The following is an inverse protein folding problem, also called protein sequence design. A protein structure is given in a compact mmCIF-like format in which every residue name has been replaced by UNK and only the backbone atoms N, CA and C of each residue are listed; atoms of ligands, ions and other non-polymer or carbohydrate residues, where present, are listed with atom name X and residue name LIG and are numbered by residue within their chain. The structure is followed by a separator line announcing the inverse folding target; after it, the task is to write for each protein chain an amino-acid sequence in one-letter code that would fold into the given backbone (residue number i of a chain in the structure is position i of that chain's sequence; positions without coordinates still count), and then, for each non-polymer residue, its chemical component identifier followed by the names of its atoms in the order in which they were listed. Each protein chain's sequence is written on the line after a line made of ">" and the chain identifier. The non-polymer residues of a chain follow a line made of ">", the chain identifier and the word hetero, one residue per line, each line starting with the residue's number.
data_IF_119905060259
#
_entry.id   IF_119905060259
#
_cell.length_a   1.000
_cell.length_b   1.000
_cell.length_c   1.000
_cell.angle_alpha   90.00
_cell.angle_beta   90.00
_cell.angle_gamma   90.00
#
_symmetry.space_group_name_H-M   'P 1'
#
loop_
_entity.id
_entity.type
_entity.pdbx_description
1 polymer ?
#
# COMPACT_ATOMS: atom_id res chain seq x y z
N UNK A 1 47.76 41.20 -16.30
CA UNK A 1 48.55 42.57 -15.63
C UNK A 1 47.58 43.83 -16.58
N UNK A 2 47.57 45.00 -15.68
CA UNK A 2 47.49 46.08 -16.00
C UNK A 2 46.45 46.65 -17.09
N UNK A 3 45.04 47.51 -16.54
CA UNK A 3 44.37 48.21 -16.41
C UNK A 3 45.61 49.30 -16.56
N UNK A 4 44.77 50.71 -17.31
CA UNK A 4 44.25 51.95 -16.41
C UNK A 4 43.30 52.86 -17.55
N UNK A 5 41.86 53.71 -17.16
CA UNK A 5 41.20 54.77 -16.81
C UNK A 5 41.38 55.59 -18.30
N UNK A 6 40.09 56.35 -17.91
CA UNK A 6 39.89 57.85 -18.13
C UNK A 6 38.23 58.21 -18.56
N UNK A 7 37.35 58.69 -17.81
CA UNK A 7 37.11 59.63 -16.94
C UNK A 7 35.78 60.55 -17.14
N UNK A 8 35.12 60.95 -16.35
CA UNK A 8 33.87 61.51 -16.52
C UNK A 8 33.95 62.75 -16.72
N UNK A 9 32.44 63.66 -16.71
CA UNK A 9 32.08 63.79 -15.45
C UNK A 9 30.37 64.24 -16.20
N UNK A 10 29.66 63.72 -14.98
CA UNK A 10 28.62 64.66 -13.95
C UNK A 10 27.87 65.80 -14.15
N UNK A 11 26.75 65.95 -14.04
CA UNK A 11 25.40 66.61 -14.26
C UNK A 11 24.32 66.45 -13.37
N UNK A 12 24.24 66.78 -12.07
CA UNK A 12 23.03 67.13 -11.25
C UNK A 12 23.23 68.66 -10.78
N UNK A 13 22.38 69.37 -10.32
CA UNK A 13 21.23 69.16 -9.17
C UNK A 13 20.18 69.70 -9.48
N UNK A 14 18.65 68.92 -8.99
CA UNK A 14 17.67 69.67 -7.76
C UNK A 14 16.98 70.46 -8.27
N UNK A 15 15.91 70.99 -7.81
CA UNK A 15 14.93 70.33 -6.84
C UNK A 15 13.35 69.92 -6.68
N UNK A 16 13.06 69.17 -5.53
CA UNK A 16 11.82 68.85 -5.17
C UNK A 16 10.92 70.01 -4.71
N UNK A 17 9.87 70.03 -5.00
CA UNK A 17 9.12 69.77 -3.12
C UNK A 17 8.19 68.77 -2.84
N UNK A 18 8.70 68.16 -1.68
CA UNK A 18 7.22 67.31 -0.82
C UNK A 18 6.62 68.00 -0.30
N UNK A 19 5.41 67.76 0.13
CA UNK A 19 4.47 68.36 1.15
C UNK A 19 2.61 67.33 1.10
N UNK A 20 2.99 66.59 2.15
CA UNK A 20 2.35 66.27 3.81
C UNK A 20 1.51 65.50 3.52
N UNK A 21 1.71 64.11 4.36
CA UNK A 21 1.18 63.81 5.81
C UNK A 21 -0.28 64.01 5.63
N UNK A 22 -0.89 63.05 6.24
CA UNK A 22 -1.45 62.67 7.62
C UNK A 22 -2.91 63.24 7.60
N UNK A 23 -4.30 62.46 7.52
CA UNK A 23 -5.14 62.42 8.89
C UNK A 23 -6.16 61.10 8.44
N UNK A 24 -6.41 59.94 9.16
CA UNK A 24 -7.52 59.97 10.64
C UNK A 24 -8.78 60.21 9.36
N UNK A 25 -9.13 58.49 9.98
CA UNK A 25 -9.75 58.32 11.75
C UNK A 25 -10.02 56.66 11.81
N UNK A 26 -10.05 56.23 12.77
CA UNK A 26 -10.66 55.04 13.20
C UNK A 26 -12.12 54.91 13.56
N UNK A 27 -12.79 54.18 13.05
CA UNK A 27 -13.82 53.78 14.28
C UNK A 27 -14.28 52.50 14.96
N UNK A 28 -13.78 51.85 15.94
CA UNK A 28 -14.92 51.56 16.94
C UNK A 28 -15.10 50.51 16.82
N UNK A 29 -15.26 49.12 17.13
CA UNK A 29 -14.80 48.67 18.53
C UNK A 29 -16.16 49.41 19.50
N UNK A 30 -17.21 48.81 19.21
CA UNK A 30 -18.42 48.37 20.43
C UNK A 30 -19.51 47.12 20.15
N UNK A 31 -19.54 46.01 20.18
CA UNK A 31 -19.70 45.97 21.56
C UNK A 31 -21.63 45.61 21.76
N UNK A 32 -22.10 44.63 21.77
CA UNK A 32 -23.60 44.23 22.20
C UNK A 32 -23.56 42.48 22.41
N UNK A 33 -22.86 42.12 23.58
CA UNK A 33 -24.25 41.67 24.59
C UNK A 33 -25.42 40.09 24.70
N UNK A 34 -24.69 39.62 24.94
CA UNK A 34 -25.29 39.05 26.17
C UNK A 34 -26.60 38.54 26.18
N UNK A 35 -26.73 37.23 26.66
CA UNK A 35 -27.99 36.67 26.84
C UNK A 35 -28.37 35.48 26.01
N UNK A 36 -27.98 34.32 26.46
CA UNK A 36 -28.81 32.91 27.44
C UNK A 36 -27.65 31.97 27.66
N UNK A 37 -27.10 32.44 29.04
CA UNK A 37 -27.36 31.46 29.89
C UNK A 37 -28.46 30.68 30.25
N UNK A 38 -28.61 29.55 29.70
CA UNK A 38 -29.61 28.47 30.31
C UNK A 38 -28.45 27.39 30.35
N UNK A 39 -27.96 27.67 31.61
CA UNK A 39 -27.75 26.08 32.43
C UNK A 39 -28.48 25.69 32.42
N UNK A 40 -28.96 24.59 31.55
CA UNK A 40 -29.93 23.44 32.16
C UNK A 40 -28.53 22.45 32.87
N UNK A 41 -29.04 22.42 33.47
CA UNK A 41 -27.95 21.22 34.49
C UNK A 41 -28.20 19.94 33.61
N UNK A 42 -27.68 20.14 32.13
CA UNK A 42 -26.41 19.07 31.30
C UNK A 42 -25.87 18.17 32.06
N UNK A 43 -26.23 16.50 32.26
CA UNK A 43 -25.56 15.67 33.15
C UNK A 43 -24.05 15.76 32.46
N UNK A 44 -23.29 16.06 33.44
CA UNK A 44 -21.59 16.14 33.63
C UNK A 44 -21.15 15.43 33.11
N UNK A 45 -21.68 14.33 32.14
CA UNK A 45 -20.99 13.22 31.15
C UNK A 45 -20.70 13.84 30.00
N UNK A 46 -21.74 14.73 28.81
CA UNK A 46 -21.85 15.04 27.86
C UNK A 46 -20.67 15.90 27.57
N UNK A 47 -19.73 15.84 28.10
CA UNK A 47 -18.45 16.92 28.12
C UNK A 47 -17.25 15.86 27.63
N UNK A 48 -17.19 15.00 27.55
CA UNK A 48 -16.06 14.35 27.04
C UNK A 48 -15.85 14.31 25.90
N UNK A 49 -16.81 13.32 24.74
CA UNK A 49 -17.14 13.60 23.51
C UNK A 49 -16.69 15.06 22.75
N UNK A 50 -17.30 16.14 23.46
CA UNK A 50 -16.56 18.00 23.21
C UNK A 50 -15.12 17.59 23.25
N UNK A 51 -14.77 17.24 24.32
CA UNK A 51 -13.58 17.49 24.52
C UNK A 51 -12.77 16.93 24.18
N UNK A 52 -12.80 15.82 23.23
CA UNK A 52 -12.03 15.03 22.49
C UNK A 52 -11.83 15.74 21.00
N UNK A 53 -13.08 16.25 20.15
CA UNK A 53 -12.81 17.27 19.22
C UNK A 53 -11.82 18.46 19.74
N UNK A 54 -12.07 19.13 20.68
CA UNK A 54 -11.18 20.17 21.31
C UNK A 54 -9.55 19.67 21.43
N UNK A 55 -9.83 18.32 22.15
CA UNK A 55 -8.23 18.07 22.01
C UNK A 55 -7.43 17.54 20.96
N UNK A 56 -8.26 16.86 20.29
CA UNK A 56 -8.18 16.41 18.88
C UNK A 56 -7.74 17.85 17.74
N UNK A 57 -8.13 18.86 17.93
CA UNK A 57 -7.72 20.44 17.27
C UNK A 57 -6.71 20.94 17.94
N UNK A 58 -6.33 21.16 19.54
CA UNK A 58 -5.18 21.49 19.90
C UNK A 58 -3.85 20.44 19.43
N UNK A 59 -4.08 19.45 19.47
CA UNK A 59 -2.61 18.79 19.13
C UNK A 59 -2.77 18.62 17.72
N UNK A 60 -3.18 19.24 16.87
CA UNK A 60 -3.03 19.10 15.26
C UNK A 60 -2.22 20.50 14.75
N UNK A 61 -3.14 21.63 15.80
CA UNK A 61 -2.60 23.04 15.43
C UNK A 61 -1.45 23.08 16.29
N UNK A 62 -0.54 21.86 16.64
CA UNK A 62 1.08 21.90 17.58
C UNK A 62 1.66 21.68 16.79
N UNK A 63 1.15 20.43 15.99
CA UNK A 63 2.04 19.49 14.47
C UNK A 63 2.01 20.57 13.73
N UNK A 64 1.56 21.95 13.68
CA UNK A 64 1.45 22.70 12.03
C UNK A 64 0.28 22.20 11.11
N UNK A 65 -0.88 21.22 11.31
CA UNK A 65 -2.24 21.13 11.38
C UNK A 65 -2.70 22.29 11.27
N UNK A 66 -4.58 21.92 10.78
CA UNK A 66 -5.82 22.58 11.20
C UNK A 66 -6.77 21.71 11.26
N UNK A 67 -7.64 21.85 11.81
CA UNK A 67 -8.94 20.75 12.19
C UNK A 67 -10.02 21.90 12.24
N UNK A 68 -11.27 21.50 11.58
CA UNK A 68 -12.34 23.17 11.61
C UNK A 68 -13.49 21.94 11.87
N UNK A 69 -14.20 22.43 11.96
CA UNK A 69 -15.79 21.82 12.19
C UNK A 69 -17.12 23.07 11.52
N UNK A 70 -17.70 22.39 10.82
CA UNK A 70 -19.20 23.72 11.25
C UNK A 70 -19.96 23.41 12.38
N UNK A 71 -20.58 22.52 13.07
CA UNK A 71 -21.22 22.43 14.10
C UNK A 71 -20.33 21.23 14.42
N UNK A 72 -20.43 21.23 16.15
CA UNK A 72 -20.47 20.00 17.24
C UNK A 72 -21.81 20.04 18.26
N UNK A 73 -22.26 19.26 17.87
CA UNK A 73 -23.59 19.02 19.28
C UNK A 73 -23.25 17.69 19.95
N UNK A 74 -23.38 18.14 21.47
CA UNK A 74 -23.76 16.72 22.12
C UNK A 74 -25.12 15.93 21.26
N UNK A 75 -24.79 14.85 22.25
CA UNK A 75 -26.09 13.64 21.12
C UNK A 75 -26.21 12.36 22.50
N UNK A 76 -27.63 12.60 23.23
CA UNK A 76 -27.21 11.72 24.47
C UNK A 76 -26.47 12.24 25.09
N UNK A 77 -25.92 11.68 26.46
CA UNK A 77 -24.89 11.93 27.93
C UNK A 77 -23.88 11.77 27.39
N UNK A 78 -23.31 10.58 26.14
CA UNK A 78 -22.11 10.31 26.34
C UNK A 78 -21.72 10.11 24.68
N UNK A 79 -22.36 11.07 24.41
CA UNK A 79 -22.18 10.90 22.86
C UNK A 79 -22.03 12.60 22.03
N UNK A 80 -21.31 12.86 20.63
CA UNK A 80 -21.23 13.66 20.27
C UNK A 80 -21.54 13.41 18.50
N UNK A 81 -22.02 14.77 17.72
CA UNK A 81 -22.25 14.95 16.39
C UNK A 81 -21.30 15.63 15.69
N UNK A 82 -20.49 15.96 14.73
CA UNK A 82 -19.57 16.94 14.09
C UNK A 82 -20.02 16.92 12.70
N UNK A 83 -20.31 18.20 12.19
CA UNK A 83 -20.52 18.27 11.00
C UNK A 83 -19.71 18.85 10.07
N UNK A 84 -19.15 18.50 8.97
CA UNK A 84 -18.36 18.98 7.75
C UNK A 84 -16.76 19.47 8.70
N UNK A 85 -16.25 18.48 9.25
CA UNK A 85 -15.30 18.19 9.88
C UNK A 85 -14.48 18.54 8.65
N UNK A 86 -13.28 19.27 8.69
CA UNK A 86 -12.11 19.11 7.87
C UNK A 86 -10.16 19.68 8.32
N UNK A 87 -9.93 18.61 8.43
CA UNK A 87 -8.53 18.40 8.70
C UNK A 87 -7.59 18.79 7.53
N UNK A 88 -6.35 19.70 7.55
CA UNK A 88 -5.67 19.71 6.35
C UNK A 88 -3.98 20.12 7.13
N UNK A 89 -3.14 19.31 6.30
CA UNK A 89 -2.31 19.14 7.00
C UNK A 89 -1.20 20.46 6.38
N UNK A 90 -0.46 21.10 7.22
CA UNK A 90 -0.18 22.35 6.84
C UNK A 90 1.03 22.25 6.03
N UNK A 91 2.26 21.28 5.80
CA UNK A 91 3.16 20.77 5.32
C UNK A 91 2.80 20.24 4.43
N UNK A 92 2.08 19.06 3.89
CA UNK A 92 2.06 18.09 2.85
C UNK A 92 1.19 18.69 2.24
N UNK A 93 -0.20 19.59 2.28
CA UNK A 93 -1.29 19.70 1.80
C UNK A 93 -2.67 18.91 1.33
N UNK A 94 -2.39 17.95 2.33
CA UNK A 94 -3.13 16.68 2.66
C UNK A 94 -4.47 17.47 2.95
N UNK A 95 -5.64 17.32 2.65
CA UNK A 95 -6.78 17.55 3.33
C UNK A 95 -7.41 15.88 3.32
N UNK A 96 -8.40 16.10 4.75
CA UNK A 96 -9.68 14.88 5.66
C UNK A 96 -10.54 15.91 5.76
N UNK A 97 -11.86 15.55 4.44
CA UNK A 97 -12.87 16.30 5.11
C UNK A 97 -13.90 14.59 5.68
N UNK A 98 -14.86 14.94 6.42
CA UNK A 98 -15.71 14.46 6.99
C UNK A 98 -17.27 15.26 7.00
N UNK A 99 -18.17 14.50 6.21
CA UNK A 99 -19.57 15.18 6.12
C UNK A 99 -20.36 15.72 7.26
N UNK A 100 -20.44 14.54 8.43
CA UNK A 100 -20.92 13.99 9.37
C UNK A 100 -19.59 12.61 10.06
N UNK A 101 -19.53 13.44 11.50
CA UNK A 101 -19.05 11.89 12.55
C UNK A 101 -20.33 12.07 13.55
N UNK A 102 -20.26 10.97 14.20
CA UNK A 102 -21.30 10.34 15.52
C UNK A 102 -20.48 9.43 16.18
N UNK A 103 -20.08 10.08 17.09
CA UNK A 103 -19.60 8.76 18.18
C UNK A 103 -20.33 8.69 19.38
N UNK A 104 -20.28 7.96 19.87
CA UNK A 104 -21.68 7.24 21.41
C UNK A 104 -20.86 6.34 22.06
N UNK A 105 -20.78 6.62 23.44
CA UNK A 105 -20.27 5.43 24.12
C UNK A 105 -19.27 5.94 24.84
N UNK A 106 -18.86 7.44 24.64
CA UNK A 106 -17.62 7.68 24.70
C UNK A 106 -16.70 7.67 26.57
N UNK A 107 -16.02 7.23 26.36
CA UNK A 107 -15.12 7.05 28.08
C UNK A 107 -14.25 7.52 27.70
N UNK A 108 -13.70 8.36 28.81
CA UNK A 108 -11.85 8.87 28.76
C UNK A 108 -10.91 8.01 29.49
N UNK A 109 -10.36 7.19 28.71
CA UNK A 109 -8.96 6.23 29.31
C UNK A 109 -7.88 7.09 29.63
N UNK A 110 -7.41 7.51 30.76
CA UNK A 110 -6.07 7.84 31.01
C UNK A 110 -6.19 9.53 30.93
N UNK A 111 -5.29 10.18 30.94
CA UNK A 111 -5.20 11.63 30.87
C UNK A 111 -6.02 12.19 29.39
N UNK A 112 -5.48 11.57 28.30
CA UNK A 112 -5.76 11.93 26.84
C UNK A 112 -6.22 10.57 25.83
N UNK A 113 -6.64 9.70 26.45
CA UNK A 113 -7.23 9.00 25.78
C UNK A 113 -8.37 8.56 25.68
N UNK A 114 -9.08 7.82 24.79
CA UNK A 114 -10.42 7.62 24.27
C UNK A 114 -10.84 6.52 24.08
N UNK A 115 -12.30 6.09 24.31
CA UNK A 115 -13.19 5.07 24.19
C UNK A 115 -14.46 5.41 23.86
N UNK A 116 -15.03 4.36 22.30
CA UNK A 116 -16.11 4.78 22.24
C UNK A 116 -16.92 3.84 21.58
N UNK A 117 -17.99 3.45 21.88
CA UNK A 117 -18.88 2.25 22.03
C UNK A 117 -19.35 2.25 20.07
N UNK A 118 -19.27 3.16 19.76
CA UNK A 118 -19.29 3.34 18.31
C UNK A 118 -19.05 4.51 17.80
N UNK A 119 -18.45 4.74 16.93
CA UNK A 119 -18.05 5.52 15.55
C UNK A 119 -18.40 5.50 14.02
N UNK A 120 -19.77 6.40 13.94
CA UNK A 120 -19.82 6.55 12.52
C UNK A 120 -19.48 7.41 11.56
N UNK A 121 -18.64 7.60 10.55
CA UNK A 121 -18.40 8.58 9.78
C UNK A 121 -19.08 8.58 7.85
N UNK A 122 -19.74 9.68 7.64
CA UNK A 122 -20.50 9.91 6.61
C UNK A 122 -19.58 10.83 5.40
N UNK A 123 -19.94 10.53 4.09
CA UNK A 123 -18.60 11.25 2.84
C UNK A 123 -17.49 11.43 3.75
N UNK A 124 -16.63 10.28 4.03
CA UNK A 124 -15.27 10.81 4.42
C UNK A 124 -14.69 11.16 3.11
N UNK A 125 -13.75 11.89 2.93
CA UNK A 125 -12.60 11.93 1.68
C UNK A 125 -11.58 12.50 2.35
N UNK A 126 -10.62 11.70 1.88
CA UNK A 126 -8.92 12.09 1.57
C UNK A 126 -8.57 12.70 0.22
N UNK A 127 -7.56 13.52 0.95
CA UNK A 127 -6.93 14.01 -0.36
C UNK A 127 -5.56 14.45 -0.79
N UNK A 128 -5.05 14.07 -1.68
CA UNK A 128 -3.15 14.21 -1.82
C UNK A 128 -3.11 14.74 -2.81
N UNK A 129 -2.50 16.23 -2.75
CA UNK A 129 -2.51 16.74 -3.49
C UNK A 129 -1.14 16.25 -4.06
N UNK A 130 -0.74 16.03 -5.30
CA UNK A 130 -0.10 15.60 -6.34
C UNK A 130 1.39 16.69 -6.09
N UNK A 131 2.44 16.84 -6.24
CA UNK A 131 3.88 17.07 -5.66
C UNK A 131 4.18 17.82 -6.73
N UNK A 132 4.18 19.12 -6.58
CA UNK A 132 4.70 20.13 -7.50
C UNK A 132 6.18 20.33 -8.33
N UNK A 133 5.77 20.38 -9.86
CA UNK A 133 6.68 19.96 -10.25
C UNK A 133 6.94 18.10 -10.96
N UNK A 134 6.41 17.66 -10.02
CA UNK A 134 5.98 15.91 -10.65
C UNK A 134 5.30 16.20 -11.91
N UNK A 135 5.86 16.03 -13.16
CA UNK A 135 4.72 15.83 -14.34
C UNK A 135 3.55 14.84 -14.21
N UNK A 136 4.12 13.79 -13.38
CA UNK A 136 3.46 12.41 -13.74
C UNK A 136 2.25 11.89 -12.51
N UNK A 137 2.64 12.53 -11.42
CA UNK A 137 1.96 12.94 -10.26
C UNK A 137 0.43 13.66 -10.17
N UNK A 138 -1.03 13.71 -10.47
CA UNK A 138 -1.44 14.68 -10.06
C UNK A 138 -2.24 14.15 -8.89
N UNK A 139 -3.20 14.91 -8.61
CA UNK A 139 -3.67 14.70 -7.52
C UNK A 139 -4.75 13.09 -7.06
N UNK A 140 -4.46 12.66 -6.09
CA UNK A 140 -5.44 11.08 -5.19
C UNK A 140 -6.24 11.83 -4.77
N UNK A 141 -7.36 10.79 -4.23
CA UNK A 141 -8.72 11.14 -3.77
C UNK A 141 -9.39 9.56 -3.47
N UNK A 142 -9.20 9.53 -1.85
CA UNK A 142 -9.63 8.08 -1.47
C UNK A 142 -11.33 8.34 -0.69
N UNK A 143 -12.04 8.03 -1.36
CA UNK A 143 -13.68 8.57 -0.63
C UNK A 143 -13.93 7.12 0.34
N UNK A 144 -14.98 7.74 1.23
CA UNK A 144 -15.86 6.29 1.77
C UNK A 144 -17.06 7.46 2.19
N UNK A 145 -18.21 6.25 1.59
CA UNK A 145 -19.65 6.55 1.68
C UNK A 145 -19.81 6.76 3.14
N UNK A 146 -19.74 5.63 3.63
CA UNK A 146 -19.85 5.37 5.25
C UNK A 146 -18.48 4.26 5.93
N UNK A 147 -18.64 5.01 7.05
CA UNK A 147 -17.43 4.21 7.66
C UNK A 147 -18.32 3.83 9.01
N UNK A 148 -18.31 2.92 9.81
CA UNK A 148 -18.66 2.27 11.24
C UNK A 148 -17.43 1.36 11.64
N UNK A 149 -17.18 1.62 13.09
CA UNK A 149 -16.21 0.76 14.02
C UNK A 149 -17.09 0.99 15.42
N UNK A 150 -17.17 -0.46 16.03
CA UNK A 150 -17.17 -0.40 17.09
C UNK A 150 -16.32 -0.64 18.29
N UNK A 151 -16.35 -0.27 19.27
CA UNK A 151 -15.02 -0.21 20.83
C UNK A 151 -13.69 0.32 20.26
N UNK A 152 -14.07 1.49 19.12
CA UNK A 152 -13.02 2.18 18.97
C UNK A 152 -12.24 2.45 20.04
N UNK A 153 -11.22 2.29 20.27
CA UNK A 153 -10.21 2.99 21.23
C UNK A 153 -8.71 3.70 20.78
N UNK A 154 -9.14 4.99 21.33
CA UNK A 154 -7.54 5.75 21.06
C UNK A 154 -6.97 5.80 22.46
N UNK A 155 -5.79 5.48 22.34
CA UNK A 155 -4.99 5.23 23.79
C UNK A 155 -4.22 6.80 24.01
N UNK A 156 -4.03 7.04 25.02
CA UNK A 156 -3.30 8.32 25.25
C UNK A 156 -2.21 8.43 24.53
N UNK A 157 -1.90 10.00 24.23
CA UNK A 157 -1.08 9.94 23.03
C UNK A 157 0.45 10.48 23.24
N UNK A 158 1.01 10.33 24.78
CA UNK A 158 2.30 10.68 24.82
C UNK A 158 3.14 9.71 23.60
N UNK A 159 3.48 11.04 23.22
CA UNK A 159 5.04 10.62 21.69
C UNK A 159 4.26 10.24 20.43
N UNK A 160 3.16 10.45 20.30
CA UNK A 160 2.63 9.60 18.63
C UNK A 160 3.49 10.53 17.41
N UNK A 161 4.01 10.19 16.98
CA UNK A 161 4.25 10.27 15.42
C UNK A 161 3.56 9.98 14.76
N UNK A 162 2.42 10.01 14.62
CA UNK A 162 0.97 9.97 14.20
C UNK A 162 -0.24 10.56 14.35
N UNK A 163 -0.97 11.43 13.62
CA UNK A 163 -1.94 11.76 14.45
C UNK A 163 -3.04 10.95 15.00
N UNK A 164 -3.25 9.69 13.88
CA UNK A 164 -4.19 8.87 13.89
C UNK A 164 -4.22 7.57 14.56
N UNK A 165 -2.44 7.21 14.98
CA UNK A 165 -2.12 5.68 15.24
C UNK A 165 -1.04 6.08 16.41
N UNK A 166 -1.40 4.73 17.11
CA UNK A 166 -2.02 4.32 17.19
C UNK A 166 -3.99 4.17 17.33
N UNK A 167 -4.41 2.89 17.61
CA UNK A 167 -5.82 2.88 17.84
C UNK A 167 -6.40 1.68 17.40
N UNK A 168 -7.39 1.06 18.13
CA UNK A 168 -7.87 -0.55 18.48
C UNK A 168 -9.28 -0.17 18.14
N UNK A 169 -9.32 -1.19 17.41
CA UNK A 169 -11.07 -1.52 17.03
C UNK A 169 -11.34 -3.09 17.41
N UNK A 170 -12.54 -3.70 17.89
CA UNK A 170 -13.15 -4.51 17.77
C UNK A 170 -14.02 -5.07 16.22
N UNK A 171 -14.63 -3.66 15.52
CA UNK A 171 -14.75 -4.38 14.32
C UNK A 171 -15.06 -2.88 13.81
N UNK A 172 -14.86 -3.10 12.41
CA UNK A 172 -15.12 -1.91 11.48
C UNK A 172 -15.91 -2.52 9.87
N UNK A 173 -16.72 -1.50 9.41
CA UNK A 173 -16.66 -1.65 7.61
C UNK A 173 -16.74 -0.55 7.54
N UNK A 174 -16.46 -0.31 6.04
CA UNK A 174 -16.33 0.69 5.17
C UNK A 174 -17.58 0.50 4.29
N UNK A 175 -17.92 1.76 4.06
CA UNK A 175 -18.71 0.98 2.43
C UNK A 175 -18.50 2.10 0.93
N UNK A 176 -18.71 1.78 0.08
CA UNK A 176 -18.69 2.64 -0.75
C UNK A 176 -17.01 3.65 -1.19
N UNK A 177 -15.84 2.21 -0.58
CA UNK A 177 -15.10 2.63 -0.35
C UNK A 177 -14.05 3.08 -2.52
N UNK A 178 -13.74 4.04 -2.71
CA UNK A 178 -13.20 4.66 -4.10
C UNK A 178 -12.36 5.17 -3.63
N UNK A 179 -11.23 4.86 -4.65
CA UNK A 179 -9.73 5.34 -4.93
C UNK A 179 -9.83 5.82 -6.33
N UNK A 180 -9.37 7.26 -6.83
CA UNK A 180 -8.93 8.14 -7.63
C UNK A 180 -7.40 8.29 -7.68
N UNK A 181 -6.94 8.03 -8.36
CA UNK A 181 -5.42 9.21 -8.55
C UNK A 181 -5.63 9.38 -10.03
N UNK A 182 -5.27 10.97 -10.48
CA UNK A 182 -5.34 11.39 -11.13
C UNK A 182 -3.93 11.39 -11.66
N UNK A 183 -3.43 11.66 -13.29
CA UNK A 183 -2.02 12.09 -13.32
C UNK A 183 -1.29 11.55 -14.72
N UNK A 184 -0.30 11.45 -15.43
CA UNK A 184 -0.16 10.45 -16.63
C UNK A 184 -0.86 9.46 -16.92
N UNK A 185 -1.45 8.52 -15.97
CA UNK A 185 -1.94 7.39 -15.65
C UNK A 185 -3.57 8.13 -14.83
N UNK A 186 -4.29 7.71 -14.96
CA UNK A 186 -5.55 7.70 -14.41
C UNK A 186 -6.20 6.38 -14.43
N UNK A 187 -5.92 6.73 -12.33
CA UNK A 187 -6.64 4.76 -12.14
C UNK A 187 -7.66 5.41 -11.34
N UNK A 188 -8.81 3.87 -11.13
CA UNK A 188 -9.80 4.12 -10.37
C UNK A 188 -10.34 3.18 -9.65
N UNK A 189 -10.11 2.83 -8.94
CA UNK A 189 -10.42 1.61 -7.55
C UNK A 189 -11.96 1.66 -7.18
N UNK A 190 -13.14 1.04 -7.41
CA UNK A 190 -14.37 0.79 -6.37
C UNK A 190 -14.43 -0.61 -5.84
N UNK A 191 -14.32 -0.36 -4.32
CA UNK A 191 -14.78 -1.47 -3.31
C UNK A 191 -15.50 -1.45 -3.18
N UNK A 192 -16.62 -1.76 -2.94
CA UNK A 192 -18.34 -1.81 -2.64
C UNK A 192 -18.18 -1.98 -1.06
N UNK A 193 -17.58 -2.95 -0.41
CA UNK A 193 -17.33 -3.09 1.47
C UNK A 193 -16.04 -3.56 1.40
N UNK A 194 -15.71 -2.90 2.42
CA UNK A 194 -14.10 -3.64 3.30
C UNK A 194 -14.40 -3.83 4.79
N UNK A 195 -14.33 -4.61 5.40
CA UNK A 195 -14.75 -5.39 6.99
C UNK A 195 -13.56 -6.05 7.42
N UNK A 196 -13.25 -5.23 8.61
CA UNK A 196 -12.26 -5.53 9.25
C UNK A 196 -12.53 -5.75 11.05
N UNK A 197 -11.90 -7.11 11.87
CA UNK A 197 -11.75 -7.19 12.62
C UNK A 197 -11.08 -7.40 13.81
N UNK A 198 -10.72 -7.30 15.13
CA UNK A 198 -10.17 -7.69 16.14
C UNK A 198 -8.80 -6.47 15.76
N UNK A 199 -8.45 -5.60 15.24
CA UNK A 199 -7.54 -4.48 15.51
C UNK A 199 -7.22 -4.25 16.02
N UNK A 200 -5.96 -4.73 16.91
CA UNK A 200 -5.42 -4.31 18.45
C UNK A 200 -3.54 -3.91 18.28
N UNK A 201 -3.16 -2.93 18.91
CA UNK A 201 -2.03 -2.66 18.80
C UNK A 201 -1.04 -3.36 19.72
N UNK A 202 0.25 -3.60 19.30
CA UNK A 202 0.63 -4.49 20.31
C UNK A 202 1.96 -3.62 20.94
N UNK A 203 2.03 -2.54 20.70
CA UNK A 203 2.90 -1.76 21.30
C UNK A 203 3.66 -1.48 20.15
N UNK A 204 4.70 -0.26 20.59
CA UNK A 204 5.95 0.40 19.30
C UNK A 204 4.80 1.01 18.06
N UNK A 205 5.42 1.93 17.38
CA UNK A 205 4.99 2.31 15.91
C UNK A 205 4.44 1.53 15.27
N UNK A 206 4.65 0.00 14.98
CA UNK A 206 4.19 -1.03 13.97
C UNK A 206 3.71 -1.95 14.17
N UNK A 207 3.84 -2.50 15.44
CA UNK A 207 2.98 -3.70 15.30
C UNK A 207 1.94 -4.17 15.90
N UNK A 208 0.94 -4.51 15.14
CA UNK A 208 -0.65 -5.09 15.43
C UNK A 208 -1.01 -6.07 14.79
N UNK A 209 -2.26 -6.40 15.27
CA UNK A 209 -2.56 -7.63 15.15
C UNK A 209 -3.95 -7.76 14.88
N UNK A 210 -4.61 -8.20 13.66
CA UNK A 210 -5.80 -8.09 12.66
C UNK A 210 -6.13 -9.43 12.99
N UNK A 211 -7.32 -9.96 13.84
CA UNK A 211 -8.48 -11.14 13.38
C UNK A 211 -8.90 -11.26 12.31
N UNK A 212 -9.23 -10.54 11.68
CA UNK A 212 -9.64 -10.73 10.19
C UNK A 212 -10.10 -9.40 9.62
N UNK A 213 -9.75 -9.72 7.80
CA UNK A 213 -9.89 -8.30 7.16
C UNK A 213 -10.64 -9.38 6.03
N UNK A 214 -11.94 -8.87 5.15
CA UNK A 214 -12.43 -9.53 3.99
C UNK A 214 -12.74 -7.13 3.33
N UNK A 215 -12.88 -8.07 1.83
CA UNK A 215 -12.73 -7.02 0.97
C UNK A 215 -14.83 -7.80 0.21
N UNK A 216 -14.99 -7.08 -0.24
CA UNK A 216 -16.01 -7.55 -1.63
C UNK A 216 -15.60 -7.24 -3.00
N UNK A 217 -16.14 -8.18 -3.80
CA UNK A 217 -15.20 -8.01 -5.12
C UNK A 217 -15.09 -6.38 -5.74
N UNK A 218 -14.01 -6.33 -6.11
CA UNK A 218 -13.69 -4.69 -6.50
C UNK A 218 -13.46 -4.51 -8.12
N UNK A 219 -14.29 -3.24 -8.44
CA UNK A 219 -14.10 -3.16 -10.03
C UNK A 219 -12.73 -1.74 -10.24
N UNK A 220 -12.47 -1.71 -11.23
CA UNK A 220 -11.47 -0.43 -11.08
C UNK A 220 -11.38 0.00 -13.04
N UNK A 221 -10.25 0.79 -13.36
CA UNK A 221 -9.78 1.45 -14.53
C UNK A 221 -8.86 2.06 -14.44
N UNK A 222 -7.98 1.90 -15.55
CA UNK A 222 -6.46 2.48 -15.74
C UNK A 222 -6.37 2.91 -16.92
N UNK A 223 -5.93 4.09 -17.16
CA UNK A 223 -6.67 5.26 -18.53
C UNK A 223 -4.92 6.03 -18.54
N UNK A 224 -4.33 5.90 -20.26
CA UNK A 224 -3.51 6.63 -20.20
C UNK A 224 -4.11 7.33 -21.66
N UNK A 225 -4.03 9.19 -21.74
CA UNK A 225 -4.88 9.92 -23.01
C UNK A 225 -6.00 8.92 -23.80
N UNK A 226 -6.80 8.62 -22.90
CA UNK A 226 -8.05 8.01 -23.54
C UNK A 226 -8.09 6.64 -23.92
N UNK A 227 -6.99 6.06 -23.94
CA UNK A 227 -6.27 4.54 -23.99
C UNK A 227 -6.64 3.89 -22.27
N UNK A 228 -7.33 3.15 -22.74
CA UNK A 228 -7.07 2.19 -21.14
C UNK A 228 -8.09 0.75 -20.60
N UNK A 229 -8.27 0.53 -19.66
CA UNK A 229 -8.75 -1.09 -19.37
C UNK A 229 -9.79 -1.05 -18.18
N UNK A 230 -9.90 -1.79 -18.34
CA UNK A 230 -11.27 -2.42 -16.87
C UNK A 230 -10.34 -2.97 -16.53
N UNK A 231 -10.59 -3.11 -14.76
CA UNK A 231 -9.96 -4.74 -14.42
C UNK A 231 -11.09 -4.63 -13.25
N UNK A 232 -11.78 -6.04 -12.99
CA UNK A 232 -12.32 -6.80 -11.74
C UNK A 232 -11.66 -7.67 -10.77
N UNK A 233 -11.35 -7.39 -9.56
CA UNK A 233 -10.94 -7.78 -8.76
C UNK A 233 -11.67 -8.76 -7.95
N UNK A 234 -11.52 -10.13 -7.54
CA UNK A 234 -12.98 -10.65 -6.72
C UNK A 234 -12.59 -10.28 -4.99
N UNK A 235 -13.14 -10.64 -4.64
CA UNK A 235 -13.09 -10.53 -3.26
C UNK A 235 -11.77 -11.05 -2.54
N UNK A 236 -11.37 -10.11 -1.13
CA UNK A 236 -10.14 -10.53 -0.64
C UNK A 236 -10.56 -11.01 0.63
N UNK A 237 -9.81 -12.18 1.60
CA UNK A 237 -9.74 -12.28 3.02
C UNK A 237 -8.47 -12.49 3.68
N UNK A 238 -8.26 -12.08 4.45
CA UNK A 238 -7.09 -12.69 5.18
C UNK A 238 -7.66 -12.63 6.52
N UNK A 239 -7.12 -13.66 7.30
CA UNK A 239 -7.69 -14.46 8.96
C UNK A 239 -6.19 -14.15 9.92
N UNK A 240 -6.17 -13.85 11.01
CA UNK A 240 -5.04 -13.84 11.72
C UNK A 240 -3.98 -13.26 11.48
N UNK A 241 -3.98 -12.05 11.12
CA UNK A 241 -2.78 -11.22 10.31
C UNK A 241 -2.19 -10.54 11.54
N UNK A 242 -0.92 -10.82 11.84
CA UNK A 242 -0.04 -9.57 12.28
C UNK A 242 1.32 -9.12 12.38
N UNK A 243 1.51 -8.30 12.43
CA UNK A 243 2.85 -7.34 12.27
C UNK A 243 3.47 -7.72 13.62
N UNK A 244 4.77 -7.89 13.69
CA UNK A 244 5.66 -8.17 14.66
C UNK A 244 7.03 -7.68 14.83
N UNK A 245 7.65 -6.96 15.36
CA UNK A 245 9.16 -6.51 15.53
C UNK A 245 9.17 -5.78 14.27
N UNK A 246 10.19 -5.05 13.57
CA UNK A 246 10.64 -4.53 12.59
C UNK A 246 9.84 -4.87 11.01
N UNK A 247 9.39 -5.75 10.55
CA UNK A 247 9.33 -6.56 9.47
C UNK A 247 8.87 -7.68 9.14
N UNK A 248 8.72 -8.46 10.47
CA UNK A 248 7.87 -9.61 10.66
C UNK A 248 6.46 -9.34 10.19
N UNK A 249 6.10 -10.91 9.69
CA UNK A 249 4.91 -10.43 9.80
C UNK A 249 3.98 -12.09 9.36
N UNK A 250 2.87 -12.33 9.50
CA UNK A 250 2.01 -13.61 9.38
C UNK A 250 0.43 -13.60 9.37
N UNK A 251 0.05 -14.53 8.61
CA UNK A 251 -1.60 -14.69 8.53
C UNK A 251 -1.37 -15.83 8.72
N UNK A 252 -2.70 -16.22 9.50
CA UNK A 252 -3.53 -17.60 9.59
C UNK A 252 -3.80 -18.70 8.16
N UNK A 253 -4.03 -17.28 7.43
CA UNK A 253 -4.71 -17.40 5.86
C UNK A 253 -5.07 -16.21 5.17
N UNK A 254 -4.77 -16.54 3.74
CA UNK A 254 -5.51 -14.83 2.67
C UNK A 254 -6.35 -15.65 1.69
N UNK A 255 -7.27 -15.61 1.25
CA UNK A 255 -7.76 -15.48 0.13
C UNK A 255 -7.71 -14.12 -0.99
N UNK A 256 -7.87 -14.31 -2.31
CA UNK A 256 -7.80 -13.08 -3.62
C UNK A 256 -8.00 -13.35 -4.32
N UNK A 257 -9.64 -13.31 -4.42
CA UNK A 257 -10.70 -13.95 -5.36
C UNK A 257 -9.82 -13.25 -7.03
N UNK A 258 -10.33 -14.00 -7.89
CA UNK A 258 -9.23 -13.85 -9.30
C UNK A 258 -9.68 -12.07 -9.43
N UNK A 259 -8.71 -12.32 -10.48
CA UNK A 259 -8.58 -10.93 -11.22
C UNK A 259 -8.72 -10.89 -12.63
N UNK A 260 -9.51 -9.73 -13.10
CA UNK A 260 -9.73 -9.64 -14.67
C UNK A 260 -9.12 -8.63 -15.07
N UNK A 261 -8.66 -8.49 -16.29
CA UNK A 261 -7.95 -7.24 -16.80
C UNK A 261 -8.45 -7.64 -18.38
N UNK A 262 -9.10 -5.91 -19.05
CA UNK A 262 -9.59 -5.59 -20.36
C UNK A 262 -9.32 -5.08 -20.67
N UNK A 263 -8.81 -4.56 -21.78
CA UNK A 263 -8.48 -3.69 -22.48
C UNK A 263 -8.20 -3.46 -24.00
N UNK A 264 -7.37 -2.40 -24.42
CA UNK A 264 -7.43 -2.02 -25.91
C UNK A 264 -5.64 -2.08 -25.91
N UNK A 265 -4.98 -2.74 -26.60
CA UNK A 265 -3.21 -2.54 -26.77
C UNK A 265 -3.63 -0.81 -27.74
N UNK A 266 -2.09 -0.70 -28.20
CA UNK A 266 -1.72 0.10 -28.74
C UNK A 266 -2.39 0.96 -30.44
N UNK A 267 -2.69 -0.74 -31.07
CA UNK A 267 -3.13 -1.29 -32.36
C UNK A 267 -4.65 -1.28 -32.11
N UNK A 268 -5.06 -1.06 -30.96
CA UNK A 268 -6.42 -1.05 -31.35
C UNK A 268 -7.57 -2.88 -30.90
N UNK A 269 -6.12 -3.51 -30.61
CA UNK A 269 -6.65 -4.72 -30.08
C UNK A 269 -7.10 -5.16 -29.18
N UNK A 270 -8.06 -6.05 -28.98
CA UNK A 270 -8.79 -6.34 -27.49
C UNK A 270 -8.19 -7.07 -26.93
N UNK A 271 -7.69 -6.89 -25.85
CA UNK A 271 -6.52 -8.13 -24.55
C UNK A 271 -7.44 -8.30 -23.45
N UNK A 272 -7.53 -9.18 -22.90
CA UNK A 272 -7.92 -10.31 -21.75
C UNK A 272 -6.46 -10.35 -21.07
N UNK A 273 -6.98 -10.42 -19.47
CA UNK A 273 -5.38 -11.06 -18.77
C UNK A 273 -6.83 -11.78 -17.82
N UNK A 274 -7.21 -13.50 -17.68
CA UNK A 274 -7.79 -14.07 -16.07
C UNK A 274 -6.52 -14.88 -15.50
N UNK A 275 -6.96 -14.12 -14.16
CA UNK A 275 -5.96 -14.58 -12.79
C UNK A 275 -6.93 -15.34 -12.20
N UNK A 276 -6.84 -16.49 -11.67
CA UNK A 276 -7.72 -17.69 -10.81
C UNK A 276 -7.41 -16.86 -9.57
N UNK A 277 -8.42 -17.26 -8.45
CA UNK A 277 -8.29 -17.46 -7.17
C UNK A 277 -6.86 -17.83 -6.54
N UNK A 278 -6.44 -16.78 -5.80
CA UNK A 278 -5.03 -17.33 -4.76
C UNK A 278 -5.52 -17.51 -3.56
N UNK A 279 -5.01 -18.64 -2.82
CA UNK A 279 -5.09 -18.94 -1.43
C UNK A 279 -3.96 -19.01 -0.82
N UNK A 280 -3.70 -18.60 0.25
CA UNK A 280 -2.28 -19.27 0.90
C UNK A 280 -2.86 -19.38 2.66
N UNK A 281 -2.37 -20.23 2.85
CA UNK A 281 -2.46 -20.76 4.99
C UNK A 281 -1.19 -20.93 5.12
N UNK A 282 -1.02 -20.22 6.61
CA UNK A 282 -0.05 -19.95 7.31
C UNK A 282 1.28 -19.28 6.68
N UNK A 283 0.70 -17.92 6.16
CA UNK A 283 1.94 -17.30 5.86
C UNK A 283 2.68 -17.25 7.06
N UNK A 284 3.73 -16.93 6.29
CA UNK A 284 4.81 -16.01 7.54
C UNK A 284 6.09 -15.83 6.89
N UNK A 285 6.84 -14.57 7.43
CA UNK A 285 7.45 -14.19 7.06
C UNK A 285 8.67 -13.99 8.63
N UNK A 286 9.34 -13.85 9.05
CA UNK A 286 10.10 -13.47 10.28
C UNK A 286 11.00 -12.18 9.87
N UNK A 287 11.02 -11.60 11.65
CA UNK A 287 11.47 -10.30 11.55
C UNK A 287 12.87 -10.67 11.41
N UNK A 288 13.47 -9.76 10.44
CA UNK A 288 14.54 -9.81 9.99
C UNK A 288 15.86 -8.30 10.40
N UNK A 289 15.03 -7.73 11.29
CA UNK A 289 15.51 -6.95 12.06
C UNK A 289 16.99 -7.19 12.88
N UNK A 290 18.04 -6.21 12.91
CA UNK A 290 19.47 -6.15 13.21
C UNK A 290 18.63 -6.58 15.23
N UNK A 291 20.02 -7.75 15.42
CA UNK A 291 19.38 -8.27 16.81
C UNK A 291 18.17 -9.36 17.06
N UNK A 292 17.31 -9.52 15.87
CA UNK A 292 16.25 -10.20 16.55
C UNK A 292 16.65 -11.93 16.00
N UNK A 293 15.61 -12.31 17.21
CA UNK A 293 15.88 -13.75 16.89
C UNK A 293 15.31 -14.59 15.87
N UNK A 294 15.24 -14.83 14.92
CA UNK A 294 14.76 -15.55 13.83
C UNK A 294 14.13 -17.07 14.16
N UNK A 295 12.81 -17.21 14.17
CA UNK A 295 12.36 -18.23 14.64
C UNK A 295 10.95 -18.38 13.20
N UNK A 296 11.15 -20.00 12.63
CA UNK A 296 9.75 -20.32 11.86
C UNK A 296 9.33 -20.96 12.38
N UNK A 297 8.12 -20.58 12.06
CA UNK A 297 7.07 -21.83 12.16
C UNK A 297 7.15 -23.42 12.18
N UNK A 298 7.19 -24.38 12.53
CA UNK A 298 6.62 -25.79 12.31
C UNK A 298 5.95 -25.95 11.20
N UNK A 299 4.44 -25.04 11.40
CA UNK A 299 3.68 -25.20 10.52
C UNK A 299 3.67 -25.00 8.99
N UNK A 300 3.01 -26.04 8.36
CA UNK A 300 3.27 -26.07 6.76
C UNK A 300 2.61 -24.70 5.83
N UNK A 301 3.56 -23.97 5.52
CA UNK A 301 3.40 -22.45 4.57
C UNK A 301 2.88 -23.54 2.77
N UNK A 302 1.13 -23.18 2.90
CA UNK A 302 0.76 -23.60 1.82
C UNK A 302 0.09 -22.52 0.67
N UNK A 303 0.62 -22.54 -0.66
CA UNK A 303 -0.56 -21.54 -1.48
C UNK A 303 -0.53 -22.13 -2.76
N UNK A 304 -1.96 -21.82 -3.11
CA UNK A 304 -2.52 -22.31 -4.30
C UNK A 304 -3.04 -21.20 -5.46
N UNK A 305 -2.77 -21.38 -6.88
CA UNK A 305 -3.13 -20.45 -7.42
C UNK A 305 -4.09 -20.96 -8.77
N UNK A 306 -5.03 -20.32 -9.05
CA UNK A 306 -6.32 -20.97 -10.11
C UNK A 306 -5.34 -20.51 -11.20
N UNK A 307 -6.30 -20.95 -12.61
CA UNK A 307 -5.67 -20.80 -13.76
C UNK A 307 -5.23 -19.03 -14.15
N UNK A 308 -4.17 -18.72 -14.99
CA UNK A 308 -3.84 -17.70 -15.45
C UNK A 308 -4.27 -17.66 -17.36
N UNK A 309 -4.67 -17.03 -17.92
CA UNK A 309 -4.76 -16.84 -19.55
C UNK A 309 -4.77 -15.29 -20.05
N UNK A 310 -4.18 -15.63 -20.67
CA UNK A 310 -3.87 -14.11 -21.63
C UNK A 310 -4.66 -14.35 -23.53
N UNK A 311 -5.80 -13.66 -23.72
CA UNK A 311 -5.80 -13.15 -24.68
C UNK A 311 -5.81 -12.18 -25.44
N UNK A 312 -5.84 -13.12 -26.75
CA UNK A 312 -6.12 -11.16 -28.04
C UNK A 312 -6.74 -11.67 -28.83
N UNK A 313 -7.37 -10.36 -29.45
CA UNK A 313 -8.52 -10.43 -30.10
C UNK A 313 -9.59 -12.09 -30.32
N UNK A 314 -9.49 -12.61 -28.97
CA UNK A 314 -10.37 -13.77 -28.92
C UNK A 314 -9.71 -14.73 -28.65
N UNK A 315 -8.22 -14.75 -29.25
CA UNK A 315 -7.02 -16.00 -29.34
C UNK A 315 -6.55 -16.17 -28.30
N UNK A 316 -6.73 -17.52 -27.29
CA UNK A 316 -6.05 -17.57 -26.07
C UNK A 316 -4.51 -17.84 -26.91
N UNK A 317 -3.88 -17.04 -26.11
CA UNK A 317 -2.21 -16.93 -26.60
C UNK A 317 -1.25 -17.53 -25.32
N UNK A 318 -1.90 -17.36 -24.24
CA UNK A 318 -0.60 -18.13 -23.04
C UNK A 318 -1.93 -18.53 -22.11
N UNK A 319 -2.10 -19.84 -21.29
CA UNK A 319 -2.71 -20.30 -20.36
C UNK A 319 -1.59 -21.08 -19.36
N UNK A 320 -1.82 -20.47 -18.10
CA UNK A 320 -1.34 -21.75 -17.14
C UNK A 320 -2.94 -22.17 -16.46
N UNK A 321 -2.68 -23.71 -15.94
CA UNK A 321 -3.91 -24.15 -15.66
C UNK A 321 -3.61 -23.49 -14.01
N UNK A 322 -2.93 -23.44 -13.18
CA UNK A 322 -2.79 -23.14 -12.01
C UNK A 322 -1.56 -23.75 -11.47
N UNK A 323 -1.25 -23.43 -10.17
CA UNK A 323 -0.17 -24.14 -9.53
C UNK A 323 -0.37 -24.13 -8.10
N UNK A 324 0.79 -25.09 -7.42
CA UNK A 324 0.40 -25.34 -5.86
C UNK A 324 2.01 -25.18 -5.19
N UNK A 325 1.96 -24.48 -4.24
CA UNK A 325 3.31 -24.54 -3.17
C UNK A 325 3.18 -25.20 -1.81
N UNK A 326 4.25 -25.44 -1.48
CA UNK A 326 4.18 -25.64 0.06
C UNK A 326 5.88 -25.32 0.52
N UNK A 327 5.62 -24.93 1.61
CA UNK A 327 7.02 -24.88 2.31
C UNK A 327 7.14 -24.96 4.28
N UNK A 328 7.69 -25.72 4.38
CA UNK A 328 8.11 -25.80 5.88
C UNK A 328 9.41 -25.99 6.35
N UNK A 329 9.33 -25.60 7.69
CA UNK A 329 10.58 -25.36 8.54
C UNK A 329 10.76 -26.47 9.30
N UNK A 330 11.76 -27.06 8.77
CA UNK A 330 12.36 -28.60 10.04
C UNK A 330 13.14 -28.09 11.04
N UNK A 331 12.48 -28.23 12.85
CA UNK A 331 13.46 -27.81 13.77
C UNK A 331 14.33 -28.70 14.34
N UNK A 332 14.63 -29.77 13.93
CA UNK A 332 15.41 -30.53 13.97
C UNK A 332 16.79 -30.55 13.03
N UNK A 333 16.42 -30.59 11.93
CA UNK A 333 17.57 -30.69 10.59
C UNK A 333 18.11 -29.13 10.55
N UNK A 334 17.44 -27.94 11.01
CA UNK A 334 16.97 -26.64 10.63
C UNK A 334 16.96 -26.07 8.67
N UNK A 335 16.35 -27.07 8.61
CA UNK A 335 16.39 -26.89 7.22
C UNK A 335 14.86 -26.33 6.47
N UNK A 336 15.03 -25.18 5.68
CA UNK A 336 13.55 -25.14 5.19
C UNK A 336 13.22 -26.02 3.91
N UNK A 337 12.41 -26.61 3.43
CA UNK A 337 11.96 -27.09 2.16
C UNK A 337 10.77 -26.58 1.79
N UNK A 338 10.88 -26.22 0.01
CA UNK A 338 9.78 -25.36 -0.20
C UNK A 338 9.32 -26.70 -1.98
N UNK A 339 8.42 -26.99 -1.92
CA UNK A 339 7.73 -27.68 -3.13
C UNK A 339 7.01 -26.75 -3.96
N UNK A 340 7.21 -26.81 -5.34
CA UNK A 340 6.05 -25.97 -6.18
C UNK A 340 5.58 -26.83 -7.38
N UNK A 341 4.40 -26.47 -7.78
CA UNK A 341 4.04 -27.39 -9.40
C UNK A 341 2.94 -26.50 -9.88
N UNK A 342 3.69 -26.25 -10.94
CA UNK A 342 3.00 -25.55 -12.43
C UNK A 342 2.27 -26.11 -13.11
N UNK A 343 1.09 -26.55 -13.75
CA UNK A 343 1.00 -27.23 -15.16
C UNK A 343 0.07 -26.66 -15.87
N UNK A 344 0.10 -27.28 -17.16
CA UNK A 344 0.09 -27.11 -18.53
C UNK A 344 -0.01 -25.73 -18.80
N UNK A 345 1.33 -24.79 -18.35
CA UNK A 345 1.61 -24.16 -19.32
C UNK A 345 2.03 -24.24 -20.16
N UNK A 346 0.29 -23.38 -21.44
CA UNK A 346 0.03 -23.77 -23.22
C UNK A 346 0.99 -22.12 -23.23
N UNK A 347 1.30 -22.16 -24.62
CA UNK A 347 1.77 -21.11 -25.30
C UNK A 347 1.34 -21.39 -26.89
N UNK A 348 0.54 -20.41 -27.17
CA UNK A 348 0.18 -20.75 -28.66
C UNK A 348 1.23 -19.93 -29.69
N UNK A 349 2.54 -20.67 -29.95
CA UNK A 349 3.37 -19.82 -30.37
C UNK A 349 3.20 -19.47 -31.80
N UNK A 350 2.54 -20.22 -32.42
CA UNK A 350 1.86 -20.10 -33.71
C UNK A 350 1.24 -18.63 -34.54
N UNK A 351 0.40 -18.29 -33.21
CA UNK A 351 -0.67 -17.25 -33.21
C UNK A 351 -0.25 -15.51 -32.43
N UNK A 352 1.00 -15.82 -31.69
CA UNK A 352 1.46 -14.26 -31.36
C UNK A 352 1.88 -14.07 -31.96
N UNK A 353 1.61 -12.70 -32.06
CA UNK A 353 1.81 -11.05 -32.62
C UNK A 353 2.97 -10.64 -32.80
N UNK A 354 3.34 -10.92 -34.27
CA UNK A 354 5.34 -10.96 -34.32
C UNK A 354 5.12 -9.23 -35.05
N UNK A 355 5.63 -8.78 -34.44
CA UNK A 355 6.12 -7.26 -35.42
C UNK A 355 7.40 -7.70 -36.95
N UNK A 356 6.46 -6.80 -38.02
CA UNK A 356 7.27 -6.96 -39.27
C UNK A 356 9.13 -6.90 -38.72
N UNK A 357 9.39 -7.77 -39.79
CA UNK A 357 10.40 -8.11 -39.42
C UNK A 357 11.48 -8.84 -38.72
N UNK A 358 10.54 -9.57 -37.50
CA UNK A 358 11.14 -9.96 -36.30
C UNK A 358 10.61 -11.20 -36.48
N UNK A 359 9.69 -12.34 -37.68
CA UNK A 359 9.36 -13.16 -37.70
C UNK A 359 9.86 -14.91 -37.38
N UNK A 360 11.64 -14.40 -37.43
CA UNK A 360 12.15 -15.51 -37.39
C UNK A 360 12.11 -16.49 -36.41
N UNK A 361 11.88 -16.10 -35.18
CA UNK A 361 11.95 -17.10 -34.09
C UNK A 361 10.81 -17.70 -34.24
N UNK A 362 9.14 -17.03 -34.42
CA UNK A 362 8.09 -17.99 -35.03
C UNK A 362 7.76 -18.91 -36.18
N UNK A 363 9.29 -18.13 -37.42
CA UNK A 363 9.12 -18.96 -38.79
C UNK A 363 10.26 -20.66 -37.67
N UNK A 364 11.25 -20.73 -37.00
CA UNK A 364 12.03 -21.64 -36.75
C UNK A 364 10.72 -22.51 -35.35
N UNK A 365 10.07 -22.25 -34.84
CA UNK A 365 9.59 -23.35 -33.98
C UNK A 365 8.15 -23.78 -35.27
N UNK A 366 8.14 -22.73 -36.02
CA UNK A 366 6.77 -23.40 -37.19
C UNK A 366 7.66 -24.66 -38.06
N UNK A 367 8.82 -24.21 -38.49
CA UNK A 367 9.96 -25.25 -39.04
C UNK A 367 10.00 -26.70 -38.26
N UNK A 368 10.26 -26.14 -37.33
CA UNK A 368 10.39 -27.38 -35.96
C UNK A 368 9.09 -28.72 -36.48
N UNK A 369 7.56 -27.61 -36.53
CA UNK A 369 6.86 -28.78 -36.44
C UNK A 369 6.19 -28.07 -35.16
N UNK A 370 6.31 -26.60 -34.77
CA UNK A 370 5.30 -26.81 -33.06
C UNK A 370 4.40 -25.40 -33.32
N UNK A 371 3.04 -25.35 -33.39
CA UNK A 371 2.57 -24.31 -33.29
C UNK A 371 2.15 -24.00 -32.18
N UNK A 372 2.29 -24.80 -31.01
CA UNK A 372 2.47 -24.30 -29.29
C UNK A 372 3.30 -25.03 -28.71
N UNK A 373 3.59 -24.84 -27.27
CA UNK A 373 4.29 -25.21 -26.49
C UNK A 373 3.33 -25.91 -24.83
N UNK A 374 3.54 -26.92 -24.28
CA UNK A 374 2.72 -27.46 -23.58
C UNK A 374 3.69 -27.54 -22.25
N UNK A 375 3.91 -26.92 -20.87
CA UNK A 375 4.98 -27.31 -20.20
C UNK A 375 4.82 -27.65 -18.52
N UNK A 376 4.92 -28.29 -18.04
CA UNK A 376 5.00 -28.63 -16.78
C UNK A 376 6.13 -28.20 -15.70
N UNK A 377 5.89 -27.50 -14.91
CA UNK A 377 7.11 -26.81 -14.34
C UNK A 377 6.92 -26.93 -12.46
N UNK A 378 8.04 -28.10 -12.45
CA UNK A 378 8.26 -28.33 -11.20
C UNK A 378 9.43 -27.68 -10.34
N UNK A 379 9.10 -27.18 -9.20
CA UNK A 379 10.30 -26.57 -8.14
C UNK A 379 10.77 -27.31 -6.99
N UNK A 380 11.56 -27.32 -6.40
CA UNK A 380 11.85 -28.10 -5.47
C UNK A 380 13.29 -27.26 -4.52
N UNK A 381 13.34 -26.46 -3.81
CA UNK A 381 14.15 -25.95 -2.92
C UNK A 381 14.37 -26.18 -1.17
N UNK A 382 15.60 -26.42 -0.94
CA UNK A 382 15.67 -26.54 0.66
C UNK A 382 17.03 -25.29 0.75
N UNK A 383 16.53 -24.78 2.10
CA UNK A 383 17.68 -23.87 2.34
C UNK A 383 18.16 -24.78 3.94
N UNK A 384 19.29 -24.62 4.39
CA UNK A 384 19.63 -24.63 5.90
C UNK A 384 20.36 -23.57 6.49
N UNK A 385 19.24 -22.68 7.51
CA UNK A 385 19.46 -21.98 8.02
C UNK A 385 21.25 -21.76 9.01
N UNK A 386 21.70 -22.80 9.20
CA UNK A 386 22.38 -22.80 9.65
C UNK A 386 23.83 -22.89 9.04
N UNK A 387 24.19 -23.46 8.31
CA UNK A 387 25.07 -23.72 7.21
C UNK A 387 24.98 -22.29 6.45
N UNK A 388 23.84 -21.54 5.57
CA UNK A 388 23.35 -21.34 4.77
C UNK A 388 23.26 -21.71 3.59
N UNK A 389 23.26 -22.65 3.36
CA UNK A 389 23.50 -23.95 2.00
C UNK A 389 21.71 -23.65 1.53
N UNK A 390 21.81 -23.08 0.37
CA UNK A 390 20.96 -22.89 -0.51
C UNK A 390 20.43 -24.04 -1.97
N UNK A 391 19.28 -24.81 -1.95
CA UNK A 391 19.74 -26.27 -2.40
C UNK A 391 18.40 -25.94 -4.11
N UNK A 392 18.60 -25.92 -4.73
CA UNK A 392 17.62 -26.17 -6.01
C UNK A 392 17.58 -27.41 -6.14
N UNK A 393 17.03 -28.38 -5.85
CA UNK A 393 17.15 -29.84 -6.20
C UNK A 393 16.60 -30.02 -7.54
N UNK A 394 15.29 -29.69 -7.56
CA UNK A 394 15.06 -29.95 -9.17
C UNK A 394 14.07 -28.63 -9.51
N UNK A 395 14.05 -28.77 -10.85
CA UNK A 395 13.85 -27.10 -11.98
C UNK A 395 13.78 -27.60 -12.83
N UNK A 396 12.40 -28.63 -13.10
CA UNK A 396 11.64 -29.47 -14.21
C UNK A 396 11.04 -28.74 -15.05
N UNK A 397 11.63 -28.69 -16.10
CA UNK A 397 10.89 -27.89 -17.68
C UNK A 397 10.33 -29.71 -18.19
N UNK A 398 9.03 -29.69 -17.86
CA UNK A 398 8.95 -30.82 -19.26
C UNK A 398 7.69 -30.20 -20.58
N UNK A 399 8.51 -30.28 -21.73
CA UNK A 399 7.60 -30.05 -22.73
C UNK A 399 7.52 -31.05 -23.81
N UNK A 400 5.94 -31.14 -23.93
CA UNK A 400 5.22 -32.49 -24.51
C UNK A 400 5.56 -32.46 -26.12
N UNK A 401 6.25 -33.38 -26.20
CA UNK A 401 6.57 -33.94 -27.35
C UNK A 401 8.16 -33.37 -27.70
N UNK A 402 9.05 -32.45 -27.20
CA UNK A 402 10.12 -31.72 -27.11
C UNK A 402 11.02 -31.92 -26.39
N UNK A 403 11.05 -31.67 -25.16
CA UNK A 403 12.36 -32.20 -24.06
C UNK A 403 12.16 -31.73 -23.13
N UNK A 404 12.85 -32.70 -22.18
CA UNK A 404 12.29 -32.80 -20.54
C UNK A 404 14.03 -32.10 -19.97
N UNK A 405 14.22 -30.57 -19.39
CA UNK A 405 15.01 -30.44 -18.68
C UNK A 405 14.75 -30.48 -17.43
N UNK A 406 15.81 -31.07 -17.12
CA UNK A 406 15.86 -30.99 -15.22
C UNK A 406 17.36 -30.55 -14.76
N UNK A 407 17.17 -29.25 -14.21
CA UNK A 407 18.17 -28.53 -13.74
C UNK A 407 18.55 -28.52 -12.11
N UNK A 408 19.44 -28.84 -11.88
CA UNK A 408 19.93 -28.53 -9.95
C UNK A 408 21.26 -27.60 -9.69
N UNK A 409 20.50 -26.55 -8.93
CA UNK A 409 21.89 -26.05 -8.08
C UNK A 409 22.30 -26.04 -7.04
N UNK A 410 22.85 -26.18 -6.47
CA UNK A 410 23.23 -25.75 -4.88
C UNK A 410 24.21 -24.69 -5.01
N UNK A 411 24.06 -23.42 -3.97
CA UNK A 411 24.89 -22.40 -3.60
C UNK A 411 25.27 -22.88 -1.98
N UNK A 412 25.96 -22.21 -1.67
CA UNK A 412 26.20 -21.47 -0.49
C UNK A 412 26.57 -20.21 0.16
N UNK A 413 26.86 -20.34 1.01
CA UNK A 413 26.98 -18.34 1.43
C UNK A 413 25.33 -17.91 1.34
N UNK A 414 24.67 -18.13 1.51
CA UNK A 414 23.21 -17.33 1.67
C UNK A 414 22.81 -17.98 3.21
N UNK A 415 24.02 -17.05 3.87
CA UNK A 415 23.42 -16.49 5.59
C UNK A 415 22.22 -15.94 5.93
N UNK A 416 21.86 -15.82 6.84
CA UNK A 416 21.17 -14.61 7.26
C UNK A 416 21.53 -13.47 7.48
N UNK A 417 22.91 -13.37 7.45
CA UNK A 417 23.29 -12.58 7.18
C UNK A 417 22.77 -11.43 5.63
N UNK A 418 23.15 -12.48 4.99
CA UNK A 418 23.06 -12.02 3.65
C UNK A 418 21.36 -11.35 3.12
N UNK A 419 20.88 -12.46 3.65
CA UNK A 419 19.19 -12.82 3.45
C UNK A 419 18.79 -11.17 4.20
N UNK A 420 19.48 -10.77 5.62
CA UNK A 420 18.99 -9.16 5.64
C UNK A 420 19.36 -7.87 5.04
N UNK A 421 20.90 -8.28 4.64
CA UNK A 421 21.13 -7.50 3.51
C UNK A 421 20.21 -7.39 2.34
N UNK A 422 20.24 -8.54 1.55
CA UNK A 422 18.79 -8.62 0.20
C UNK A 422 17.67 -7.78 0.90
N UNK A 423 16.65 -8.19 1.90
CA UNK A 423 15.56 -7.75 2.16
C UNK A 423 16.12 -5.76 2.52
N UNK A 424 17.24 -5.44 3.15
CA UNK A 424 17.15 -3.86 3.11
C UNK A 424 17.39 -3.26 1.88
N UNK A 425 18.36 -4.65 0.85
CA UNK A 425 18.15 -3.46 -0.71
C UNK A 425 17.43 -3.58 -0.99
N UNK A 426 16.95 -4.29 -1.12
CA UNK A 426 15.32 -4.30 -1.58
C UNK A 426 14.14 -3.06 -1.20
N UNK A 427 13.97 -3.25 0.18
CA UNK A 427 13.17 -2.18 0.22
C UNK A 427 13.42 -1.36 -0.22
N UNK A 428 14.80 -1.08 0.12
CA UNK A 428 15.49 0.33 -0.17
C UNK A 428 15.34 0.74 -1.80
N UNK A 429 15.29 -0.14 -2.35
CA UNK A 429 15.13 -0.65 -4.28
C UNK A 429 13.36 -0.12 -4.69
N UNK A 430 12.31 -0.34 -3.71
CA UNK A 430 11.13 -0.45 -3.48
C UNK A 430 10.81 1.25 -3.12
N UNK A 431 11.10 1.92 -2.25
CA UNK A 431 11.33 2.88 -1.23
C UNK A 431 11.73 3.78 -2.43
N UNK A 432 12.89 3.85 -3.35
CA UNK A 432 13.43 4.81 -4.40
C UNK A 432 12.27 4.93 -4.88
N UNK A 433 12.34 6.63 -5.40
CA UNK A 433 11.32 6.99 -6.40
C UNK A 433 12.38 7.18 -7.55
N UNK A 434 13.51 7.74 -7.83
CA UNK A 434 14.81 7.87 -8.71
C UNK A 434 15.15 6.82 -9.22
N UNK A 435 15.62 6.62 -10.40
CA UNK A 435 16.02 5.60 -11.17
C UNK A 435 17.50 5.62 -11.05
N UNK A 436 18.24 6.64 -10.85
CA UNK A 436 19.72 6.44 -10.49
C UNK A 436 19.58 5.60 -8.99
N UNK A 437 18.96 6.12 -7.90
CA UNK A 437 19.24 5.18 -6.65
C UNK A 437 18.78 3.58 -7.07
N UNK A 438 17.81 3.55 -7.80
CA UNK A 438 17.54 1.93 -8.03
C UNK A 438 18.35 1.15 -8.73
N UNK A 439 19.37 1.65 -9.90
CA UNK A 439 20.19 1.44 -10.55
C UNK A 439 21.57 1.42 -9.53
N UNK A 440 21.80 1.84 -8.97
CA UNK A 440 22.79 2.44 -7.55
C UNK A 440 22.16 1.06 -6.86
N UNK A 441 21.23 0.64 -6.30
CA UNK A 441 20.78 -0.27 -5.43
C UNK A 441 20.91 -2.07 -6.10
N UNK A 442 20.19 -1.66 -7.31
CA UNK A 442 20.81 -2.88 -8.54
C UNK A 442 21.83 -3.16 -8.38
N UNK A 443 22.98 -2.83 -9.14
CA UNK A 443 24.13 -3.32 -8.98
C UNK A 443 24.44 -3.56 -7.48
N UNK A 444 24.28 -2.79 -6.21
CA UNK A 444 24.68 -3.33 -5.04
C UNK A 444 24.05 -5.11 -4.86
N UNK A 445 22.70 -5.19 -5.21
CA UNK A 445 22.10 -6.33 -5.24
C UNK A 445 22.79 -7.54 -6.35
N UNK A 446 23.47 -7.07 -7.32
CA UNK A 446 24.77 -7.76 -8.19
C UNK A 446 25.34 -8.47 -7.64
N UNK A 447 26.15 -7.35 -7.16
CA UNK A 447 27.44 -7.53 -6.33
C UNK A 447 27.39 -8.39 -5.01
N UNK A 448 26.23 -8.16 -4.11
CA UNK A 448 25.93 -8.95 -3.37
C UNK A 448 25.98 -10.48 -3.89
N UNK A 449 24.82 -10.96 -4.71
CA UNK A 449 24.66 -12.28 -5.09
C UNK A 449 25.65 -12.90 -6.07
N UNK A 450 26.76 -11.64 -6.72
CA UNK A 450 28.72 -12.65 -6.63
C UNK A 450 29.21 -13.28 -5.15
N UNK A 451 28.65 -13.20 -4.36
CA UNK A 451 29.40 -13.57 -3.17
C UNK A 451 28.65 -15.00 -2.89
N UNK A 452 27.77 -15.42 -3.63
CA UNK A 452 27.23 -16.38 -3.13
C UNK A 452 28.18 -17.74 -4.11
N UNK A 453 28.65 -19.03 -3.08
CA UNK A 453 29.38 -20.02 -4.12
C UNK A 453 28.47 -20.96 -4.85
N UNK A 454 28.71 -21.33 -6.00
CA UNK A 454 28.06 -22.68 -6.21
C UNK A 454 29.28 -23.75 -5.94
N UNK A 455 28.34 -24.88 -5.25
CA UNK A 455 28.86 -26.24 -4.54
C UNK A 455 28.94 -26.97 -5.91
N UNK A 456 27.37 -26.92 -6.66
CA UNK A 456 27.14 -27.87 -7.29
C UNK A 456 26.28 -28.03 -8.19
N UNK A 457 26.59 -27.96 -9.65
CA UNK A 457 25.49 -27.88 -10.94
C UNK A 457 25.06 -29.27 -11.59
N UNK A 458 24.47 -29.93 -11.77
CA UNK A 458 23.73 -31.16 -12.48
C UNK A 458 23.05 -30.91 -13.89
#
# INVERSE_FOLDING_TARGET
>A
MSAIVSSRPALRPAPRPALAASAIVRYSAASLLLGTSLLASSPAMALDATDFFRGLQAEAEKNGNSLTWQSLEATGDDGARALDLVLENGKTGERMTIREMMLSGTVVIGEDGFSFATMEAVELALQVKGKDGEKDRGPSTLTIDRLSAKDFNFPPMEDRERPFWPFDMASGEATGVRVVASGRQNIALNLPSVRISGLRHQGGNRNFTLDSFSSDAATGSVAENDKGGTFHLGGMSVEGFSLFGETGYRAASGTFGGLRIGGTDEKGRDFKVDVGDIAVSNLFSPDFAEGSSISFPEDEMTATMGSVTFSLDGTELARLAGGESSARFDAETKEYRATGTFRDLYLAVSEFPVEPGKEQGRKQFEALGYDSINMDIGIEAGWNVESGDLTLSSYRFAADEMMVLDLGISLAGYTMDFARNLQKISTRMNSAIDEETRQALSFQLLAEMSELEVKDMR
#
